data_IF_536974546055
#
_entry.id   IF_536974546055
#
_cell.length_a   1.000
_cell.length_b   1.000
_cell.length_c   1.000
_cell.angle_alpha   90.00
_cell.angle_beta   90.00
_cell.angle_gamma   90.00
#
_symmetry.space_group_name_H-M   'P 1'
#
loop_
_entity.id
_entity.type
_entity.pdbx_description
1 polymer ?
#
# COMPACT_ATOMS: atom_id res chain seq x y z
N UNK A 1 7.87 -0.77 3.18
CA UNK A 1 6.97 -2.19 3.42
C UNK A 1 6.34 -1.72 4.96
N UNK A 2 7.08 -2.24 6.13
CA UNK A 2 6.85 -1.78 7.71
C UNK A 2 6.06 -0.70 7.95
N UNK A 3 6.60 0.29 7.55
CA UNK A 3 6.24 1.44 7.61
C UNK A 3 4.65 1.83 7.26
N UNK A 4 4.41 1.16 6.07
CA UNK A 4 3.09 1.31 5.70
C UNK A 4 2.55 0.02 6.32
N UNK A 5 2.84 -0.47 6.91
CA UNK A 5 1.80 -1.98 7.60
C UNK A 5 1.69 -1.46 9.14
N UNK A 6 2.59 -0.53 9.67
CA UNK A 6 2.24 0.02 10.95
C UNK A 6 2.25 1.15 11.56
N UNK A 7 2.32 2.34 10.28
CA UNK A 7 2.03 3.30 11.04
C UNK A 7 1.46 4.28 10.19
N UNK A 8 0.92 4.07 8.58
CA UNK A 8 0.05 4.95 7.93
C UNK A 8 -1.24 5.33 8.50
N UNK A 9 -2.14 4.50 9.80
CA UNK A 9 -2.88 4.91 10.06
C UNK A 9 -2.73 5.67 11.86
N UNK A 10 -1.98 5.31 12.46
CA UNK A 10 -1.59 6.26 13.47
C UNK A 10 -1.42 7.63 13.09
N UNK A 11 -0.56 7.76 12.06
CA UNK A 11 0.16 9.05 11.46
C UNK A 11 -0.74 9.99 11.04
N UNK A 12 -1.85 9.12 9.82
CA UNK A 12 -2.57 10.15 9.40
C UNK A 12 -3.86 10.04 10.97
N UNK A 13 -4.04 9.66 12.03
CA UNK A 13 -5.21 9.56 12.95
C UNK A 13 -4.45 11.03 13.71
N UNK A 14 -3.00 10.94 13.97
CA UNK A 14 -2.44 11.84 15.07
C UNK A 14 -2.65 13.40 13.77
N UNK A 15 -2.69 13.51 12.93
CA UNK A 15 -2.67 14.82 11.86
C UNK A 15 -3.70 14.96 11.70
N UNK A 16 -4.63 14.25 11.71
CA UNK A 16 -6.52 14.54 12.09
C UNK A 16 -7.08 14.73 13.08
N UNK A 17 -6.28 15.00 14.07
CA UNK A 17 -6.62 15.55 15.88
C UNK A 17 -6.06 16.59 15.57
N UNK A 18 -5.11 17.08 15.10
CA UNK A 18 -4.56 18.61 14.94
C UNK A 18 -5.88 19.64 14.70
N UNK A 19 -5.46 20.54 16.13
CA UNK A 19 -6.37 21.84 15.17
C UNK A 19 -6.22 22.24 13.67
N UNK A 20 -7.26 22.70 13.31
CA UNK A 20 -7.54 22.81 12.00
C UNK A 20 -6.79 24.60 11.82
N UNK A 21 -5.50 24.63 11.27
CA UNK A 21 -4.34 25.28 11.09
C UNK A 21 -3.93 25.42 9.68
N UNK A 22 -3.09 26.22 9.55
CA UNK A 22 -2.23 26.12 8.70
C UNK A 22 -1.21 25.00 8.56
N UNK A 23 -0.88 24.83 9.93
CA UNK A 23 0.50 23.73 10.51
C UNK A 23 -0.11 22.32 9.61
N UNK A 24 -1.64 22.04 10.11
CA UNK A 24 -2.23 20.48 10.01
C UNK A 24 -2.19 20.36 8.70
N UNK A 25 -2.46 21.63 7.62
CA UNK A 25 -2.34 20.97 6.62
C UNK A 25 -1.17 20.76 5.63
N UNK A 26 0.36 21.36 6.34
CA UNK A 26 1.18 21.17 5.89
C UNK A 26 2.01 19.45 6.65
N UNK A 27 1.21 19.49 7.38
CA UNK A 27 1.60 17.60 8.12
C UNK A 27 0.61 16.90 7.04
N UNK A 28 -0.71 17.42 6.67
CA UNK A 28 -1.46 16.51 5.68
C UNK A 28 -0.45 16.50 3.77
N UNK A 29 -0.24 17.34 3.65
CA UNK A 29 0.61 17.82 2.08
C UNK A 29 2.31 17.10 2.91
N UNK A 30 2.63 16.94 3.77
CA UNK A 30 4.13 16.22 3.96
C UNK A 30 3.76 14.85 3.94
N UNK A 31 3.18 14.02 4.57
CA UNK A 31 2.03 12.83 4.59
C UNK A 31 1.79 12.16 3.59
N UNK A 32 0.94 13.12 2.81
CA UNK A 32 0.98 12.58 1.13
C UNK A 32 2.16 12.97 0.28
N UNK A 33 2.86 13.42 0.29
CA UNK A 33 4.35 13.34 -0.43
C UNK A 33 4.73 12.16 -0.16
N UNK A 34 4.63 11.82 1.38
CA UNK A 34 5.79 10.55 1.50
C UNK A 34 5.02 9.19 1.51
N UNK A 35 3.73 8.93 1.49
CA UNK A 35 2.86 8.06 1.15
C UNK A 35 3.20 7.78 -0.04
N UNK A 36 2.71 8.92 -1.56
CA UNK A 36 3.04 9.13 -2.84
C UNK A 36 4.69 8.72 -3.12
N UNK A 37 5.72 9.07 -2.25
CA UNK A 37 7.15 8.30 -2.98
C UNK A 37 7.54 7.20 -2.70
N UNK A 38 6.48 6.40 -1.34
CA UNK A 38 6.94 4.94 -0.62
C UNK A 38 5.51 3.80 -1.96
N UNK A 39 4.42 4.28 -2.22
CA UNK A 39 4.29 3.93 -3.30
C UNK A 39 4.55 4.06 -4.70
N UNK A 40 5.72 4.51 -4.91
CA UNK A 40 6.54 4.63 -6.21
C UNK A 40 7.36 3.20 -6.90
N UNK A 41 7.88 2.94 -7.78
CA UNK A 41 8.87 1.72 -8.30
C UNK A 41 10.13 2.12 -7.08
N UNK A 42 10.26 1.03 -6.45
CA UNK A 42 11.80 1.21 -5.52
C UNK A 42 13.15 0.59 -6.42
N UNK A 43 13.81 1.26 -6.53
CA UNK A 43 14.89 0.50 -7.10
C UNK A 43 15.58 -0.74 -6.68
N UNK A 44 16.21 -1.55 -7.59
CA UNK A 44 16.77 -2.76 -7.30
C UNK A 44 16.50 -3.73 -6.04
N UNK A 45 17.52 -4.19 -5.09
CA UNK A 45 16.94 -4.64 -4.23
C UNK A 45 16.27 -4.22 -3.10
N UNK A 46 16.16 -3.03 -3.01
CA UNK A 46 15.22 -2.56 -2.29
C UNK A 46 13.77 -2.78 -1.58
N UNK A 47 13.68 -2.89 -0.82
CA UNK A 47 12.35 -3.08 0.10
C UNK A 47 11.25 -1.94 -0.98
N UNK A 48 9.57 -2.34 -0.83
CA UNK A 48 8.40 -1.94 -1.21
C UNK A 48 8.20 -2.54 -2.91
N UNK A 49 7.32 -1.58 -3.09
CA UNK A 49 6.59 -2.15 -4.82
C UNK A 49 8.06 -1.79 -5.96
N UNK A 50 7.65 -2.51 -6.93
CA UNK A 50 8.07 -2.73 -8.18
C UNK A 50 7.33 -2.52 -9.12
N UNK A 51 8.15 -2.10 -10.07
CA UNK A 51 7.77 -1.83 -11.16
C UNK A 51 6.86 -3.05 -12.43
N UNK A 52 7.31 -4.30 -12.28
CA UNK A 52 7.04 -5.35 -12.48
C UNK A 52 6.16 -6.08 -11.82
N UNK A 53 5.12 -5.24 -10.82
CA UNK A 53 4.21 -5.80 -9.59
C UNK A 53 5.36 -6.64 -8.81
N UNK A 54 6.53 -7.19 -8.35
CA UNK A 54 6.76 -7.74 -7.22
C UNK A 54 6.69 -6.83 -6.26
N UNK A 55 6.54 -7.15 -5.02
CA UNK A 55 6.89 -6.59 -3.13
C UNK A 55 7.63 -7.15 -2.99
N UNK A 56 8.89 -6.28 -2.63
CA UNK A 56 10.24 -6.77 -1.83
C UNK A 56 10.53 -5.72 -0.63
N UNK A 57 10.35 -7.11 0.34
CA UNK A 57 10.67 -6.96 1.95
C UNK A 57 12.00 -7.90 2.05
N UNK A 58 13.21 -7.49 2.78
CA UNK A 58 14.63 -8.33 2.99
C UNK A 58 15.30 -8.76 2.04
N UNK A 59 15.56 -7.60 0.98
CA UNK A 59 15.90 -7.71 -0.09
C UNK A 59 15.26 -9.21 -1.27
N UNK A 60 13.94 -9.26 -0.98
CA UNK A 60 13.34 -10.25 -1.67
C UNK A 60 12.35 -10.17 -2.04
N UNK A 61 11.71 -10.96 -2.91
CA UNK A 61 10.18 -10.60 -3.42
C UNK A 61 9.38 -11.45 -2.45
N UNK A 62 8.23 -11.19 -1.65
CA UNK A 62 8.06 -11.05 -0.29
C UNK A 62 6.25 -11.13 -0.23
N UNK A 63 5.41 -11.53 -1.10
CA UNK A 63 4.23 -11.30 -1.16
C UNK A 63 3.65 -11.31 -0.14
N UNK A 64 3.72 -12.68 0.57
CA UNK A 64 2.82 -12.55 2.07
C UNK A 64 2.78 -11.42 2.92
N UNK A 65 4.17 -10.46 3.26
CA UNK A 65 4.63 -9.62 3.69
C UNK A 65 3.68 -8.52 3.56
N UNK A 66 3.54 -8.52 2.07
CA UNK A 66 3.63 -7.02 1.47
C UNK A 66 2.18 -7.05 1.71
N UNK A 67 1.30 -8.02 2.29
CA UNK A 67 -0.25 -7.53 2.07
C UNK A 67 -0.38 -6.34 3.32
N UNK A 68 0.40 -6.59 4.33
CA UNK A 68 -0.04 -5.21 5.31
C UNK A 68 0.38 -4.14 4.63
N UNK A 69 1.80 -4.00 4.15
CA UNK A 69 2.09 -2.70 3.09
C UNK A 69 0.79 -2.22 2.36
N UNK A 70 0.68 -3.18 1.71
CA UNK A 70 -0.24 -2.65 0.83
C UNK A 70 -1.66 -2.18 0.85
N UNK A 71 -1.93 -3.09 2.34
CA UNK A 71 -3.27 -2.45 3.25
C UNK A 71 -2.92 -1.06 3.62
N UNK A 72 -1.62 -1.05 3.92
CA UNK A 72 -1.87 0.76 4.60
C UNK A 72 -1.52 1.53 3.45
N UNK A 73 -1.08 1.07 1.94
CA UNK A 73 -0.84 2.13 0.64
C UNK A 73 -2.49 1.98 0.28
N UNK A 74 -2.86 0.93 -0.33
CA UNK A 74 -4.73 1.14 -0.52
C UNK A 74 -5.61 1.96 -0.04
N UNK A 75 -5.43 2.36 1.83
CA UNK A 75 -6.37 2.58 2.37
C UNK A 75 -6.22 4.49 2.46
N UNK A 76 -4.46 4.70 2.14
CA UNK A 76 -4.20 6.15 2.41
C UNK A 76 -4.37 6.79 0.69
N UNK A 77 -4.33 5.80 -0.54
CA UNK A 77 -4.50 6.05 -1.91
C UNK A 77 -6.18 6.43 -1.63
N UNK A 78 -6.97 5.42 -0.89
CA UNK A 78 -8.54 5.68 -1.24
C UNK A 78 -9.36 6.61 -0.69
N UNK A 79 -8.64 6.82 0.78
CA UNK A 79 -8.75 8.42 1.67
C UNK A 79 -8.21 9.71 1.12
N UNK A 80 -7.15 9.96 0.00
CA UNK A 80 -6.69 11.02 -0.44
C UNK A 80 -7.44 10.71 -2.06
N UNK A 81 -8.15 10.05 -2.54
CA UNK A 81 -8.73 10.43 -3.56
C UNK A 81 -9.92 11.55 -3.88
N UNK A 82 -9.98 11.69 -4.86
CA UNK A 82 -10.35 13.18 -4.74
C UNK A 82 -10.18 14.41 -3.94
N UNK A 83 -9.27 14.62 -3.59
CA UNK A 83 -9.00 15.50 -3.23
C UNK A 83 -7.42 16.09 -3.48
N UNK A 84 -7.12 17.22 -3.57
CA UNK A 84 -5.78 17.91 -4.08
C UNK A 84 -4.74 16.70 -3.21
N UNK A 85 -4.54 16.14 -2.46
CA UNK A 85 -3.74 15.10 -1.60
C UNK A 85 -3.71 13.89 -2.37
N UNK A 86 -4.81 13.70 -3.28
CA UNK A 86 -4.64 12.64 -4.43
C UNK A 86 -2.58 12.12 -4.36
N UNK A 87 -2.69 10.79 -4.77
CA UNK A 87 -1.46 10.63 -4.66
C UNK A 87 -1.10 10.42 -6.86
N UNK A 88 0.26 10.57 -7.11
CA UNK A 88 0.49 10.07 -8.32
C UNK A 88 -0.12 9.03 -9.31
N UNK A 89 -0.39 9.44 -10.75
CA UNK A 89 -1.04 8.49 -11.47
C UNK A 89 0.50 6.97 -11.57
N UNK A 90 1.19 7.42 -11.60
CA UNK A 90 2.51 6.88 -11.28
C UNK A 90 2.49 6.13 -9.73
N UNK A 91 2.29 6.42 -8.77
CA UNK A 91 2.55 5.40 -7.51
C UNK A 91 1.21 4.74 -7.24
N UNK A 92 -0.15 5.23 -7.92
CA UNK A 92 -1.51 4.42 -7.57
C UNK A 92 -1.43 3.13 -9.00
N UNK A 93 -1.07 3.45 -9.91
CA UNK A 93 -0.94 2.53 -11.19
C UNK A 93 0.61 1.45 -10.44
N UNK A 94 1.86 1.90 -9.51
CA UNK A 94 2.25 0.90 -9.60
C UNK A 94 1.62 0.07 -8.24
N UNK A 95 0.85 0.55 -7.40
CA UNK A 95 0.29 -0.18 -6.26
C UNK A 95 -0.54 -1.22 -6.72
N UNK A 96 -1.33 -0.69 -7.48
CA UNK A 96 -2.10 -1.45 -8.57
C UNK A 96 -1.66 -2.51 -9.22
N UNK A 97 -0.42 -2.64 -9.84
CA UNK A 97 -0.09 -3.66 -10.58
C UNK A 97 0.59 -4.55 -9.40
N UNK A 98 0.79 -4.04 -8.22
CA UNK A 98 2.13 -5.08 -7.14
C UNK A 98 0.36 -5.79 -6.93
N UNK A 99 -0.92 -5.39 -6.45
CA UNK A 99 -2.14 -6.25 -6.46
C UNK A 99 -2.38 -7.05 -7.24
N UNK A 100 -2.44 -6.68 -8.70
CA UNK A 100 -2.91 -7.78 -9.34
C UNK A 100 -1.68 -9.06 -9.66
N UNK A 101 -0.33 -8.51 -9.74
CA UNK A 101 0.87 -9.46 -9.63
C UNK A 101 0.23 -10.31 -8.40
N UNK A 102 -0.22 -9.93 -7.22
CA UNK A 102 -0.46 -10.86 -6.31
C UNK A 102 -1.56 -11.29 -6.20
N UNK A 103 -2.42 -11.05 -6.77
CA UNK A 103 -3.87 -11.71 -7.18
C UNK A 103 -3.48 -13.15 -8.11
N UNK A 104 -2.71 -13.40 -9.03
CA UNK A 104 -2.34 -13.73 -9.99
C UNK A 104 -1.28 -14.88 -8.96
N UNK A 105 -0.85 -14.62 -7.50
CA UNK A 105 0.06 -15.87 -7.28
C UNK A 105 -0.54 -16.55 -6.02
N UNK A 106 -1.95 -15.66 -5.92
CA UNK A 106 -3.33 -16.81 -5.05
C UNK A 106 -4.32 -17.44 -5.26
N UNK A 107 -4.26 -18.82 -5.02
CA UNK A 107 -5.57 -19.65 -5.37
C UNK A 107 -6.37 -19.10 -4.29
N UNK A 108 -7.69 -18.74 -5.12
CA UNK A 108 -8.54 -17.72 -4.75
C UNK A 108 -8.08 -16.70 -3.38
N UNK A 109 -7.79 -16.83 -2.19
CA UNK A 109 -7.81 -15.35 -1.67
C UNK A 109 -6.43 -16.27 -0.90
N UNK A 110 -5.89 -17.10 -1.16
CA UNK A 110 -5.06 -17.79 -0.16
C UNK A 110 -3.64 -17.76 -0.62
N UNK A 111 -2.16 -17.22 -0.50
CA UNK A 111 -1.27 -17.64 -0.85
C UNK A 111 -0.66 -18.85 -0.48
N UNK A 112 0.30 -19.53 -1.61
CA UNK A 112 0.61 -21.15 -1.25
C UNK A 112 1.50 -20.65 -0.51
N UNK A 113 1.38 -21.81 0.32
CA UNK A 113 2.68 -21.87 1.55
C UNK A 113 4.29 -21.81 1.28
N UNK A 114 4.81 -21.85 -0.38
CA UNK A 114 5.81 -21.62 -0.49
C UNK A 114 6.21 -20.08 -0.62
N UNK A 115 5.31 -19.06 -0.98
CA UNK A 115 5.32 -18.14 -0.83
C UNK A 115 5.01 -16.99 0.19
N UNK A 116 4.48 -17.77 1.40
CA UNK A 116 3.98 -16.99 2.83
C UNK A 116 5.00 -16.72 3.69
N UNK A 117 6.33 -17.17 2.92
CA UNK A 117 7.53 -16.88 4.27
C UNK A 117 7.23 -17.80 5.31
N UNK A 118 7.97 -17.06 6.60
CA UNK A 118 7.48 -17.10 8.02
C UNK A 118 6.22 -17.37 8.36
N UNK A 119 5.29 -17.64 7.85
CA UNK A 119 3.59 -17.40 7.93
C UNK A 119 3.27 -18.76 7.45
N UNK A 120 3.47 -19.86 7.94
CA UNK A 120 3.22 -20.69 7.08
C UNK A 120 1.87 -21.22 7.49
N UNK A 121 0.95 -20.78 8.48
CA UNK A 121 -0.27 -20.81 8.79
C UNK A 121 -1.49 -20.61 7.70
N UNK A 122 -1.06 -19.78 7.06
CA UNK A 122 -1.65 -18.98 6.04
C UNK A 122 -2.25 -17.91 6.28
N UNK A 123 -1.45 -16.98 6.81
CA UNK A 123 -1.50 -15.63 6.90
C UNK A 123 -1.75 -14.56 6.24
N UNK A 124 -1.42 -15.21 4.90
CA UNK A 124 -1.37 -14.30 3.40
C UNK A 124 -2.23 -14.47 2.74
N UNK A 125 -3.94 -13.58 3.71
CA UNK A 125 -4.91 -13.59 2.57
C UNK A 125 -4.76 -12.38 1.92
N UNK A 126 -4.94 -11.98 1.16
CA UNK A 126 -5.55 -10.97 -0.03
C UNK A 126 -6.87 -10.94 -0.08
N UNK A 127 -7.51 -10.03 1.49
CA UNK A 127 -8.59 -9.90 1.73
C UNK A 127 -8.75 -8.10 1.41
N UNK A 128 -10.20 -8.30 0.27
CA UNK A 128 -10.79 -7.04 0.00
C UNK A 128 -9.83 -5.56 -0.62
N UNK A 129 -8.23 -5.77 -0.75
CA UNK A 129 -8.33 -4.70 -1.14
C UNK A 129 -8.01 -4.20 -2.09
N UNK A 130 -8.29 -5.02 -3.54
CA UNK A 130 -8.64 -5.50 -4.40
C UNK A 130 -10.06 -4.03 -4.73
N UNK A 131 -10.81 -4.15 -3.90
CA UNK A 131 -11.81 -3.21 -3.55
C UNK A 131 -11.82 -1.99 -3.78
N UNK A 132 -10.80 -1.76 -2.45
CA UNK A 132 -10.31 -0.08 -2.44
C UNK A 132 -9.77 0.47 -3.29
N UNK A 133 -8.46 -0.30 -4.06
CA UNK A 133 -8.15 0.35 -5.20
C UNK A 133 -8.93 0.42 -6.50
N UNK A 134 -10.13 0.35 -6.59
CA UNK A 134 -11.07 0.72 -7.60
C UNK A 134 -12.50 1.41 -7.21
N UNK A 135 -11.78 2.15 -6.20
CA UNK A 135 -13.71 2.70 -5.39
C UNK A 135 -14.52 3.13 -6.88
N UNK A 136 -14.35 3.19 -8.10
CA UNK A 136 -15.42 3.85 -8.65
C UNK A 136 -15.93 3.64 -10.20
N UNK A 137 -15.99 2.37 -10.38
CA UNK A 137 -16.84 2.14 -11.50
C UNK A 137 -18.49 1.62 -11.23
N UNK A 138 -19.44 2.33 -10.02
CA UNK A 138 -20.33 2.23 -9.93
C UNK A 138 -20.96 3.42 -9.23
N UNK A 139 -21.26 4.39 -10.59
CA UNK A 139 -22.03 5.34 -10.40
C UNK A 139 -22.66 5.86 -11.98
#
# INVERSE_FOLDING_TARGET
>A
MDSFNTQTTGRIASILMMEDTPEKLQYLKSFSRWIDYGCRPAPGLSGSFKADGGAFHHRNNYPAYAVGGLDGATNMIYLFSRTSLAVSELAHRTVKNVLLAMRFYCNKLNFPLSMSGRHPDGKGKLLSLIHISEPTRHA
#
